data_IF_722298807652
#
_entry.id   IF_722298807652
#
_cell.length_a   1.000
_cell.length_b   1.000
_cell.length_c   1.000
_cell.angle_alpha   90.00
_cell.angle_beta   90.00
_cell.angle_gamma   90.00
#
_symmetry.space_group_name_H-M   'P 1'
#
loop_
_entity.id
_entity.type
_entity.pdbx_description
1 polymer ?
#
# COMPACT_ATOMS: atom_id res chain seq x y z
N UNK A 1 -3.17 6.93 25.82
CA UNK A 1 -3.83 7.26 24.28
C UNK A 1 -3.37 5.73 23.49
N UNK A 2 -1.33 5.28 23.75
CA UNK A 2 -1.35 4.19 23.09
C UNK A 2 -2.14 3.21 24.03
N UNK A 3 -2.35 3.13 25.56
CA UNK A 3 -2.44 1.76 26.49
C UNK A 3 -3.82 1.99 25.75
N UNK A 4 -4.74 2.60 25.41
CA UNK A 4 -6.02 2.31 25.09
C UNK A 4 -6.01 1.49 23.88
N UNK A 5 -5.18 1.81 22.68
CA UNK A 5 -5.20 1.87 21.24
C UNK A 5 -4.27 -0.15 21.52
N UNK A 6 -3.15 -0.13 22.85
CA UNK A 6 -2.91 -1.70 23.01
C UNK A 6 -4.25 -2.50 23.42
N UNK A 7 -5.15 -1.71 24.21
CA UNK A 7 -6.21 -2.63 24.72
C UNK A 7 -7.17 -3.04 23.29
N UNK A 8 -7.19 -1.98 22.24
CA UNK A 8 -8.20 -2.32 20.99
C UNK A 8 -7.21 -3.29 20.47
N UNK A 9 -6.29 -3.21 20.11
CA UNK A 9 -5.26 -4.39 19.20
C UNK A 9 -5.41 -5.38 19.76
N UNK A 10 -5.83 -5.74 21.06
CA UNK A 10 -5.83 -6.81 21.66
C UNK A 10 -7.41 -7.63 21.17
N UNK A 11 -8.33 -6.62 21.17
CA UNK A 11 -9.79 -6.91 20.66
C UNK A 11 -9.60 -7.51 19.43
N UNK A 12 -8.64 -6.92 18.32
CA UNK A 12 -8.73 -6.94 16.97
C UNK A 12 -7.83 -8.22 16.86
N UNK A 13 -7.06 -8.82 16.95
CA UNK A 13 -6.73 -9.71 17.38
C UNK A 13 -7.10 -11.08 17.69
N UNK A 14 -8.07 -11.13 18.58
CA UNK A 14 -8.69 -11.77 18.74
C UNK A 14 -10.12 -12.17 17.67
N UNK A 15 -10.40 -11.02 17.21
CA UNK A 15 -11.45 -10.99 15.99
C UNK A 15 -10.50 -11.58 14.80
N UNK A 16 -9.35 -11.50 14.78
CA UNK A 16 -8.14 -12.25 13.54
C UNK A 16 -8.86 -11.39 12.12
N UNK A 17 -9.04 -10.29 12.04
CA UNK A 17 -9.45 -9.67 10.71
C UNK A 17 -7.82 -9.86 9.57
N UNK A 18 -9.13 -9.48 8.38
CA UNK A 18 -8.05 -9.91 7.05
C UNK A 18 -6.77 -8.77 7.30
N UNK A 19 -5.75 -9.17 6.60
CA UNK A 19 -4.51 -8.46 6.79
C UNK A 19 -4.26 -7.12 6.27
N UNK A 20 -5.07 -6.75 4.93
CA UNK A 20 -5.81 -5.73 4.55
C UNK A 20 -6.23 -4.43 5.29
N UNK A 21 -7.06 -4.97 5.86
CA UNK A 21 -8.54 -4.78 7.16
C UNK A 21 -7.98 -4.36 8.19
N UNK A 22 -6.85 -4.88 8.84
CA UNK A 22 -5.90 -4.52 10.06
C UNK A 22 -5.05 -3.58 9.22
N UNK A 23 -4.08 -3.46 8.44
CA UNK A 23 -3.35 -2.21 7.92
C UNK A 23 -4.29 -0.88 7.77
N UNK A 24 -5.45 -0.94 6.98
CA UNK A 24 -6.56 0.08 6.83
C UNK A 24 -7.04 0.86 8.31
N UNK A 25 -7.26 -0.25 8.91
CA UNK A 25 -7.47 0.52 10.46
C UNK A 25 -6.16 0.63 11.01
N UNK A 26 -5.12 0.44 10.96
CA UNK A 26 -3.90 1.12 11.36
C UNK A 26 -3.33 2.31 10.92
N UNK A 27 -3.50 2.57 9.89
CA UNK A 27 -3.34 3.64 9.10
C UNK A 27 -3.96 4.54 9.60
N UNK A 28 -5.15 4.56 9.35
CA UNK A 28 -6.20 5.55 10.32
C UNK A 28 -6.42 5.94 11.22
N UNK A 29 -5.61 5.18 12.40
CA UNK A 29 -5.17 5.67 13.71
C UNK A 29 -4.01 6.46 13.82
N UNK A 30 -3.01 5.83 12.75
CA UNK A 30 -1.21 6.56 12.23
C UNK A 30 -1.96 8.30 11.97
N UNK A 31 -2.22 8.15 11.25
CA UNK A 31 -2.91 9.86 10.60
C UNK A 31 -3.57 10.83 11.61
N UNK A 32 -4.17 9.93 12.52
CA UNK A 32 -5.36 10.78 13.47
C UNK A 32 -4.43 11.15 14.50
N UNK A 33 -2.90 9.94 14.86
CA UNK A 33 -2.05 10.51 15.70
C UNK A 33 -0.96 11.59 15.60
N UNK A 34 -0.66 11.57 14.03
CA UNK A 34 0.13 12.32 13.16
C UNK A 34 -0.11 13.24 13.52
N UNK A 35 -1.57 14.05 13.01
CA UNK A 35 -2.21 15.29 13.08
C UNK A 35 -2.53 16.05 14.40
N UNK A 36 -2.01 15.29 15.22
CA UNK A 36 -1.96 15.62 16.74
C UNK A 36 -1.18 16.05 17.71
N UNK A 37 0.55 15.60 17.26
CA UNK A 37 1.77 15.24 17.59
C UNK A 37 2.16 16.40 17.96
N UNK A 38 3.08 17.17 18.84
CA UNK A 38 3.91 18.25 18.53
C UNK A 38 4.89 17.34 18.37
N UNK A 39 6.23 18.27 17.98
CA UNK A 39 7.24 18.17 18.05
C UNK A 39 8.72 17.79 19.07
N UNK A 40 8.12 18.34 20.08
CA UNK A 40 8.36 18.02 21.54
C UNK A 40 7.58 16.45 21.89
N UNK A 41 6.65 15.78 21.57
CA UNK A 41 6.07 14.59 21.51
C UNK A 41 6.90 13.37 20.73
N UNK A 42 7.35 13.93 19.76
CA UNK A 42 7.85 13.14 18.47
C UNK A 42 8.39 11.75 18.73
N UNK A 43 9.23 11.89 19.51
CA UNK A 43 10.47 10.49 20.13
C UNK A 43 9.67 9.99 20.93
N UNK A 44 8.36 10.23 22.00
CA UNK A 44 7.99 9.54 22.80
C UNK A 44 6.49 8.56 21.66
N UNK A 45 6.05 9.48 20.81
CA UNK A 45 5.07 8.82 20.11
C UNK A 45 5.68 7.81 18.98
N UNK A 46 7.18 8.07 18.72
CA UNK A 46 7.42 7.01 18.03
C UNK A 46 8.19 5.26 18.67
N UNK A 47 8.38 5.66 20.31
CA UNK A 47 9.07 4.04 21.03
C UNK A 47 7.39 4.09 20.79
N UNK A 48 6.29 4.58 21.13
CA UNK A 48 4.85 3.99 21.11
C UNK A 48 4.48 3.28 20.39
N UNK A 49 4.88 4.06 19.23
CA UNK A 49 4.79 3.02 17.54
C UNK A 49 5.41 1.89 17.55
N UNK A 50 6.68 2.06 17.54
CA UNK A 50 7.28 0.26 17.90
C UNK A 50 7.06 -0.32 18.76
N UNK A 51 6.73 -0.06 19.94
CA UNK A 51 6.09 -1.48 20.91
C UNK A 51 4.56 -1.71 20.33
N UNK A 52 3.78 -0.73 19.65
CA UNK A 52 2.50 -1.29 19.27
C UNK A 52 2.80 -2.15 17.88
N UNK A 53 3.25 -1.90 17.41
CA UNK A 53 4.16 -2.70 15.80
C UNK A 53 4.86 -4.20 16.18
N UNK A 54 5.85 -4.09 17.07
CA UNK A 54 6.00 -5.22 18.16
C UNK A 54 4.82 -6.22 18.27
N UNK A 55 4.01 -5.94 18.94
CA UNK A 55 2.31 -6.74 19.18
C UNK A 55 1.76 -6.84 18.11
N UNK A 56 1.75 -6.12 16.96
CA UNK A 56 1.09 -6.44 15.52
C UNK A 56 1.72 -7.89 15.03
N UNK A 57 3.11 -7.06 14.94
CA UNK A 57 3.86 -8.64 14.12
C UNK A 57 4.11 -10.04 15.31
N UNK A 58 4.16 -10.05 16.48
CA UNK A 58 4.45 -10.95 17.62
C UNK A 58 2.47 -11.51 17.00
N UNK A 59 1.40 -11.28 16.49
CA UNK A 59 0.48 -11.93 16.32
C UNK A 59 0.31 -12.06 14.68
N UNK A 60 1.26 -12.18 14.08
CA UNK A 60 1.15 -12.10 12.53
C UNK A 60 1.22 -11.56 11.21
N UNK A 61 0.53 -10.28 12.06
CA UNK A 61 0.54 -9.06 11.48
C UNK A 61 2.27 -8.10 10.84
N UNK A 62 2.06 -8.68 9.90
CA UNK A 62 3.91 -8.37 9.69
C UNK A 62 3.85 -7.63 8.88
N UNK A 63 4.78 -6.35 8.74
CA UNK A 63 4.70 -5.24 7.16
C UNK A 63 5.38 -5.89 6.30
N UNK A 64 4.90 -6.08 5.16
CA UNK A 64 5.78 -6.48 3.55
C UNK A 64 6.53 -5.71 3.59
N UNK A 65 7.71 -5.80 3.67
CA UNK A 65 8.56 -4.94 2.87
C UNK A 65 7.90 -4.31 1.29
N UNK A 66 7.68 -2.51 1.11
CA UNK A 66 7.23 -1.96 -0.22
C UNK A 66 7.70 -3.13 -1.69
N UNK A 67 9.09 -3.80 -1.27
CA UNK A 67 9.55 -4.39 -2.64
C UNK A 67 9.00 -5.61 -3.25
N UNK A 68 7.54 -6.31 -2.32
CA UNK A 68 7.47 -7.49 -2.88
C UNK A 68 5.80 -7.05 -3.67
N UNK A 69 5.37 -6.30 -3.43
CA UNK A 69 4.26 -5.60 -4.57
C UNK A 69 4.23 -5.21 -5.57
N UNK A 70 5.24 -4.23 -5.85
CA UNK A 70 5.50 -3.88 -7.40
C UNK A 70 5.28 -4.56 -8.70
N UNK A 71 5.41 -6.05 -8.61
CA UNK A 71 6.09 -7.31 -9.87
C UNK A 71 4.39 -7.74 -10.40
N UNK A 72 3.39 -7.04 -9.70
CA UNK A 72 1.90 -7.63 -10.29
C UNK A 72 1.54 -6.19 -11.37
N UNK A 73 1.89 -5.46 -11.07
CA UNK A 73 1.15 -3.93 -11.86
C UNK A 73 2.49 -3.90 -13.35
N UNK A 74 2.22 -4.86 -13.83
CA UNK A 74 3.04 -4.54 -15.51
C UNK A 74 1.98 -5.39 -16.16
N UNK A 75 0.78 -5.11 -16.90
CA UNK A 75 0.01 -5.40 -18.10
C UNK A 75 0.45 -5.16 -18.85
N UNK A 76 0.98 -5.89 -19.75
CA UNK A 76 2.01 -6.29 -21.10
C UNK A 76 1.06 -5.20 -21.95
N UNK A 77 2.02 -3.86 -22.24
CA UNK A 77 1.79 -2.74 -23.02
C UNK A 77 2.73 -3.01 -24.06
N UNK A 78 3.23 -3.81 -25.41
CA UNK A 78 4.09 -4.10 -26.44
C UNK A 78 2.98 -4.18 -27.58
N UNK A 79 2.01 -3.84 -27.86
CA UNK A 79 1.55 -4.15 -28.88
C UNK A 79 2.02 -3.02 -29.57
N UNK A 80 3.28 -3.11 -30.01
CA UNK A 80 4.01 -2.72 -31.40
C UNK A 80 3.13 -3.23 -32.63
N UNK A 81 1.97 -2.45 -32.83
CA UNK A 81 1.35 -2.36 -34.65
C UNK A 81 2.04 -2.34 -35.54
N UNK A 82 2.16 -3.59 -36.09
CA UNK A 82 3.43 -3.13 -37.22
C UNK A 82 2.98 -1.90 -38.26
N UNK A 83 3.28 -0.82 -38.05
CA UNK A 83 3.00 0.03 -39.25
C UNK A 83 2.40 -0.46 -40.75
N UNK A 84 0.74 -0.16 -40.70
CA UNK A 84 0.59 -0.73 -42.39
C UNK A 84 1.22 0.14 -43.64
N UNK A 85 2.18 -0.83 -44.11
CA UNK A 85 2.91 -0.17 -45.45
C UNK A 85 1.83 0.13 -46.56
N UNK A 86 1.47 1.43 -46.93
CA UNK A 86 0.66 1.72 -48.23
C UNK A 86 1.21 1.06 -49.36
N UNK A 87 0.84 0.06 -50.60
CA UNK A 87 1.50 0.13 -51.68
C UNK A 87 1.91 1.38 -52.22
N UNK A 88 3.08 1.49 -52.68
CA UNK A 88 3.08 2.30 -54.22
C UNK A 88 2.31 1.86 -55.51
N UNK A 89 2.06 2.22 -56.47
CA UNK A 89 1.53 2.00 -57.82
C UNK A 89 0.04 2.00 -57.97
N UNK A 90 -0.36 2.51 -59.18
CA UNK A 90 -0.22 2.89 -60.70
C UNK A 90 -0.24 4.17 -61.35
N UNK A 91 -0.03 4.45 -62.37
CA UNK A 91 -0.85 5.42 -62.96
C UNK A 91 -1.49 4.74 -64.18
N UNK A 92 -2.38 4.98 -64.73
CA UNK A 92 -2.89 5.22 -65.89
C UNK A 92 -4.98 5.14 -66.24
N UNK A 93 -4.94 6.55 -66.67
CA UNK A 93 -5.30 6.40 -67.99
C UNK A 93 -7.22 6.47 -69.17
N UNK A 94 -7.32 7.08 -69.32
CA UNK A 94 -8.60 7.15 -70.18
C UNK A 94 -9.90 7.36 -69.51
N UNK A 95 -10.88 7.88 -69.97
CA UNK A 95 -11.09 9.06 -70.96
C UNK A 95 -12.05 10.28 -70.83
#
# INVERSE_FOLDING_TARGET
MFDAWEEELALLFEARPAIEEFWHYWREREEAIEGLVTPDQAAFVDAAFDRLMALAEAHGYCRLPAAATQRAARPAADVTMPAYDAPPGERDVDA
#
